data_IF_186739132325
#
_entry.id   IF_186739132325
#
_cell.length_a   1.000
_cell.length_b   1.000
_cell.length_c   1.000
_cell.angle_alpha   90.00
_cell.angle_beta   90.00
_cell.angle_gamma   90.00
#
_symmetry.space_group_name_H-M   'P 1'
#
loop_
_entity.id
_entity.type
_entity.pdbx_description
1 polymer ?
#
# COMPACT_ATOMS: atom_id res chain seq x y z
N UNK A 1 -14.79 7.14 16.06
CA UNK A 1 -14.46 6.47 15.21
C UNK A 1 -12.97 6.23 14.40
N UNK A 2 -12.48 7.26 13.18
CA UNK A 2 -11.71 7.42 12.47
C UNK A 2 -10.49 7.17 13.55
N UNK A 3 -10.10 8.22 15.06
CA UNK A 3 -8.88 8.19 15.76
C UNK A 3 -9.24 6.70 16.77
N UNK A 4 -10.00 6.30 16.41
CA UNK A 4 -10.54 4.98 17.47
C UNK A 4 -9.14 3.71 16.16
N UNK A 5 -9.87 3.69 15.26
CA UNK A 5 -9.12 2.95 14.09
C UNK A 5 -7.69 3.31 13.48
N UNK A 6 -7.25 4.26 13.62
CA UNK A 6 -6.08 4.93 13.63
C UNK A 6 -4.86 4.14 14.65
N UNK A 7 -5.85 4.46 15.92
CA UNK A 7 -5.05 4.08 17.25
C UNK A 7 -4.85 2.15 17.04
N UNK A 8 -5.84 1.66 16.86
CA UNK A 8 -5.58 0.00 16.51
C UNK A 8 -5.15 -0.84 15.63
N UNK A 9 -4.48 0.37 14.03
CA UNK A 9 -3.92 0.57 13.24
C UNK A 9 -2.43 0.34 13.87
N UNK A 10 -2.19 1.42 14.73
CA UNK A 10 -1.02 1.53 15.13
C UNK A 10 -0.39 0.46 15.80
N UNK A 11 -1.24 0.29 17.08
CA UNK A 11 -0.49 -0.80 18.46
C UNK A 11 -0.53 -2.18 17.35
N UNK A 12 -1.81 -2.00 17.15
CA UNK A 12 -1.38 -3.79 16.23
C UNK A 12 -0.06 -3.96 15.17
N UNK A 13 -0.37 -2.94 14.21
CA UNK A 13 0.63 -2.78 12.39
C UNK A 13 1.52 -2.50 12.80
N UNK A 14 2.63 -1.80 14.09
CA UNK A 14 3.37 -1.59 14.77
C UNK A 14 4.93 -2.37 14.99
N UNK A 15 4.04 -2.91 16.16
CA UNK A 15 4.55 -4.18 16.07
C UNK A 15 4.76 -5.26 15.38
N UNK A 16 4.08 -6.17 14.91
CA UNK A 16 3.83 -6.73 13.90
C UNK A 16 4.90 -6.54 12.74
N UNK A 17 4.80 -5.57 11.65
CA UNK A 17 5.16 -5.01 11.19
C UNK A 17 6.68 -4.82 11.05
N UNK A 18 7.11 -4.80 12.48
CA UNK A 18 8.96 -4.19 12.86
C UNK A 18 9.45 -5.95 13.80
N UNK A 19 8.94 -6.38 13.79
CA UNK A 19 9.06 -7.79 13.95
C UNK A 19 8.58 -8.76 12.74
N UNK A 20 8.37 -8.39 12.02
CA UNK A 20 8.31 -9.10 10.90
C UNK A 20 9.83 -9.28 9.77
N UNK A 21 9.80 -7.27 9.77
CA UNK A 21 11.00 -6.92 8.83
C UNK A 21 12.35 -6.95 9.98
N UNK A 22 12.35 -7.09 11.19
CA UNK A 22 13.32 -7.83 11.39
C UNK A 22 13.76 -9.54 11.03
N UNK A 23 12.83 -9.95 11.44
CA UNK A 23 12.74 -11.44 10.53
C UNK A 23 13.69 -11.79 9.43
N UNK A 24 12.69 -10.73 8.35
CA UNK A 24 13.12 -10.98 6.97
C UNK A 24 14.57 -10.52 7.07
N UNK A 25 15.15 -9.51 7.78
CA UNK A 25 16.50 -9.00 7.43
C UNK A 25 17.05 -9.92 7.97
N UNK A 26 16.84 -10.64 9.29
CA UNK A 26 18.04 -11.68 9.24
C UNK A 26 18.25 -12.99 8.54
N UNK A 27 16.86 -13.08 7.97
CA UNK A 27 17.16 -14.04 6.96
C UNK A 27 17.70 -13.54 5.28
N UNK A 28 17.31 -12.60 4.82
CA UNK A 28 18.13 -12.14 3.77
C UNK A 28 19.30 -11.75 4.51
N UNK A 29 20.06 -11.62 5.35
CA UNK A 29 21.52 -11.79 5.47
C UNK A 29 22.13 -13.42 5.66
N UNK A 30 21.26 -14.20 5.54
CA UNK A 30 21.99 -15.58 4.80
C UNK A 30 21.68 -15.84 3.30
N UNK A 31 20.38 -15.50 3.25
CA UNK A 31 20.36 -15.66 1.66
C UNK A 31 19.32 -15.14 1.12
N UNK A 32 19.64 -13.78 0.67
CA UNK A 32 18.37 -12.92 -0.31
C UNK A 32 17.75 -13.62 -1.45
N UNK A 33 16.26 -13.98 -1.29
CA UNK A 33 15.37 -14.17 -2.39
C UNK A 33 15.15 -13.10 -2.69
N UNK A 34 14.72 -12.72 -4.56
CA UNK A 34 13.75 -12.27 -4.62
C UNK A 34 12.18 -11.72 -3.90
N UNK A 35 11.80 -12.57 -3.97
CA UNK A 35 10.76 -12.53 -2.31
C UNK A 35 10.86 -11.97 -1.20
N UNK A 36 11.83 -12.10 -1.05
CA UNK A 36 12.37 -11.39 0.34
C UNK A 36 12.44 -10.31 0.49
N UNK A 37 13.06 -9.18 -0.87
CA UNK A 37 13.50 -8.37 -1.12
C UNK A 37 12.04 -7.34 -1.09
N UNK A 38 11.15 -8.13 -2.03
CA UNK A 38 9.89 -7.59 -2.23
C UNK A 38 8.49 -7.36 -0.52
N UNK A 39 9.25 -8.61 -0.01
CA UNK A 39 8.79 -8.60 1.28
C UNK A 39 9.07 -7.37 2.50
N UNK A 40 10.53 -7.63 2.60
CA UNK A 40 11.31 -6.38 3.20
C UNK A 40 10.61 -4.65 2.72
N UNK A 41 10.66 -4.83 1.33
CA UNK A 41 9.46 -3.47 0.83
C UNK A 41 8.58 -2.73 0.97
N UNK A 42 7.63 -3.87 1.17
CA UNK A 42 6.48 -3.87 1.60
C UNK A 42 6.64 -3.51 3.42
N UNK A 43 6.60 -3.89 3.87
CA UNK A 43 6.92 -4.07 5.42
C UNK A 43 7.46 -2.47 5.58
N UNK A 44 8.86 -2.44 4.67
CA UNK A 44 9.09 -1.15 5.01
C UNK A 44 8.39 0.05 4.01
N UNK A 45 7.44 -0.25 3.68
CA UNK A 45 6.36 0.64 2.78
C UNK A 45 5.14 0.96 4.31
N UNK A 46 4.76 -0.17 4.85
CA UNK A 46 4.06 -0.49 5.86
C UNK A 46 4.50 0.21 7.18
N UNK A 47 5.93 0.44 7.54
CA UNK A 47 6.40 0.73 8.74
C UNK A 47 6.37 2.36 8.80
N UNK A 48 6.41 2.76 7.29
CA UNK A 48 6.88 3.87 7.16
C UNK A 48 4.94 4.92 6.65
N UNK A 49 4.02 3.96 6.41
CA UNK A 49 2.69 4.27 7.04
C UNK A 49 2.26 4.61 8.00
N UNK A 50 2.89 3.54 9.48
CA UNK A 50 2.66 3.71 10.55
C UNK A 50 3.23 4.59 11.06
N UNK A 51 4.77 5.07 10.80
CA UNK A 51 5.20 6.34 11.10
C UNK A 51 4.89 7.74 11.09
N UNK A 52 3.57 7.75 9.96
CA UNK A 52 3.06 9.19 9.67
C UNK A 52 1.57 9.19 10.00
N UNK A 53 1.29 8.07 10.17
CA UNK A 53 -0.02 7.84 10.95
C UNK A 53 -0.25 8.82 12.19
N UNK A 54 0.95 8.98 13.51
CA UNK A 54 0.27 9.56 14.41
C UNK A 54 0.27 11.27 13.66
N UNK A 55 0.72 11.90 12.55
CA UNK A 55 0.44 12.95 12.35
C UNK A 55 -1.26 13.24 12.17
N UNK A 56 -1.87 11.39 11.44
CA UNK A 56 -3.52 11.49 10.78
C UNK A 56 -3.79 11.71 12.08
N UNK A 57 -3.56 10.80 12.75
CA UNK A 57 -4.34 10.72 14.36
C UNK A 57 -4.12 12.30 15.07
N UNK A 58 -3.32 13.19 15.21
CA UNK A 58 -3.27 14.43 15.90
C UNK A 58 -4.90 15.51 15.07
N UNK A 59 -4.77 15.19 13.66
CA UNK A 59 -5.65 15.81 12.60
C UNK A 59 -6.74 15.27 13.02
N UNK A 60 -7.41 14.19 13.14
CA UNK A 60 -8.73 13.48 13.35
C UNK A 60 -8.47 13.90 14.82
N UNK A 61 -7.82 13.79 15.78
CA UNK A 61 -8.22 14.47 17.48
C UNK A 61 -8.74 16.20 17.37
N UNK A 62 -8.56 16.92 16.23
CA UNK A 62 -8.55 18.03 16.08
C UNK A 62 -9.91 18.24 15.28
N UNK A 63 -10.63 17.32 14.93
CA UNK A 63 -11.89 17.90 14.25
C UNK A 63 -11.55 17.73 13.27
N UNK A 64 -10.59 17.04 12.30
CA UNK A 64 -10.45 17.04 11.02
C UNK A 64 -9.58 18.38 10.34
N UNK A 65 -8.98 19.05 11.25
CA UNK A 65 -8.45 19.65 10.86
C UNK A 65 -6.94 19.61 11.17
N UNK A 66 -5.73 20.50 10.58
CA UNK A 66 -4.30 20.06 10.58
C UNK A 66 -4.04 21.14 12.21
N UNK A 67 -3.75 20.38 13.13
CA UNK A 67 -3.02 21.30 14.04
C UNK A 67 -1.65 21.85 14.35
N UNK A 68 -0.46 20.94 13.26
CA UNK A 68 0.88 20.73 13.22
C UNK A 68 1.19 22.50 12.11
N UNK A 69 2.95 21.80 12.12
CA UNK A 69 3.21 23.23 11.79
C UNK A 69 2.80 22.68 10.01
N UNK A 70 3.00 23.84 8.95
CA UNK A 70 1.63 23.68 7.63
C UNK A 70 2.69 22.74 7.40
N UNK A 71 4.07 22.92 7.16
CA UNK A 71 5.16 22.48 6.24
C UNK A 71 4.86 20.80 6.59
N UNK A 72 4.61 20.23 7.37
CA UNK A 72 4.30 18.72 7.87
C UNK A 72 2.97 18.43 7.45
N UNK A 73 2.31 19.14 6.93
CA UNK A 73 0.66 18.68 6.07
C UNK A 73 1.22 18.33 4.78
N UNK A 74 1.35 18.52 4.01
CA UNK A 74 2.16 17.94 2.45
C UNK A 74 2.94 16.95 2.56
N UNK A 75 4.10 16.77 3.33
CA UNK A 75 5.03 15.77 3.78
C UNK A 75 3.94 14.74 4.41
N UNK A 76 3.51 14.85 5.60
CA UNK A 76 2.70 13.33 6.03
C UNK A 76 1.76 12.92 5.34
N UNK A 77 0.86 13.45 4.34
CA UNK A 77 0.50 13.28 3.46
C UNK A 77 0.99 12.79 2.54
N UNK A 78 1.77 13.58 2.26
CA UNK A 78 2.63 12.28 0.71
C UNK A 78 3.49 11.13 0.82
N UNK A 79 3.88 10.71 2.55
CA UNK A 79 4.20 9.48 2.48
C UNK A 79 3.11 8.70 2.97
N UNK A 80 2.18 9.21 3.64
CA UNK A 80 1.11 8.34 4.15
C UNK A 80 0.45 7.25 2.69
N UNK A 81 0.13 8.52 1.55
CA UNK A 81 -0.45 7.95 0.38
C UNK A 81 0.80 7.43 -0.38
N UNK A 82 1.77 7.87 -0.56
CA UNK A 82 3.19 6.75 -1.07
C UNK A 82 2.77 5.74 -0.39
N UNK A 83 3.10 5.45 0.80
CA UNK A 83 3.10 4.30 1.63
C UNK A 83 1.86 3.07 1.49
N UNK A 84 0.72 4.20 0.87
CA UNK A 84 -0.29 2.91 0.65
C UNK A 84 -0.14 1.97 -0.75
N UNK A 85 0.10 3.18 -1.75
CA UNK A 85 0.29 2.82 -3.31
C UNK A 85 1.59 1.54 -3.18
N UNK A 86 2.75 2.23 -2.41
CA UNK A 86 3.25 0.68 -2.68
C UNK A 86 3.17 -0.52 -2.22
N UNK A 87 2.47 -0.32 -0.93
CA UNK A 87 1.97 -1.54 -0.37
C UNK A 87 1.11 -2.03 -1.84
N UNK A 88 0.06 -1.56 -2.43
CA UNK A 88 -0.38 -2.36 -3.64
C UNK A 88 0.43 -2.82 -4.27
N UNK A 89 1.14 -2.06 -4.76
CA UNK A 89 2.38 -2.27 -6.16
C UNK A 89 3.22 -3.72 -5.54
N UNK A 90 3.86 -3.47 -4.39
CA UNK A 90 4.78 -4.56 -3.97
C UNK A 90 3.86 -6.11 -3.70
N UNK A 91 2.51 -6.10 -3.19
CA UNK A 91 1.74 -7.16 -3.11
C UNK A 91 1.77 -7.59 -4.91
N UNK A 92 1.39 -6.45 -5.89
CA UNK A 92 1.24 -7.02 -6.88
C UNK A 92 2.55 -8.03 -7.77
N UNK A 93 3.50 -7.31 -7.43
CA UNK A 93 4.79 -7.46 -7.69
C UNK A 93 5.45 -8.51 -7.09
N UNK A 94 4.74 -9.06 -6.20
CA UNK A 94 4.82 -10.55 -5.17
C UNK A 94 3.90 -11.71 -5.98
N UNK A 95 2.69 -11.06 -6.08
CA UNK A 95 1.75 -12.24 -7.01
C UNK A 95 2.53 -12.28 -8.43
N UNK A 96 3.59 -11.36 -9.24
CA UNK A 96 4.46 -11.94 -10.38
C UNK A 96 5.43 -12.75 -9.95
N UNK A 97 6.11 -12.67 -9.14
CA UNK A 97 7.39 -13.28 -8.69
C UNK A 97 7.05 -14.84 -8.39
N UNK A 98 5.30 -15.13 -7.43
CA UNK A 98 5.09 -16.17 -7.23
C UNK A 98 4.70 -16.82 -8.27
N UNK A 99 3.81 -16.08 -9.58
CA UNK A 99 3.25 -16.79 -10.47
C UNK A 99 4.49 -17.28 -11.56
N UNK A 100 5.34 -16.42 -11.75
CA UNK A 100 6.57 -16.73 -12.76
C UNK A 100 7.80 -18.03 -11.60
N UNK A 101 7.79 -18.22 -10.46
CA UNK A 101 8.64 -19.20 -9.84
C UNK A 101 7.88 -20.52 -9.31
N UNK A 102 6.64 -20.57 -10.29
CA UNK A 102 5.98 -22.01 -10.32
C UNK A 102 5.53 -22.14 -11.70
N UNK A 103 5.31 -21.55 -12.31
CA UNK A 103 4.92 -21.88 -13.98
C UNK A 103 6.09 -21.74 -14.80
N UNK A 104 6.95 -21.09 -14.65
CA UNK A 104 8.17 -21.01 -15.80
C UNK A 104 10.08 -21.30 -14.92
N UNK A 105 9.85 -22.50 -13.91
CA UNK A 105 10.43 -23.03 -12.84
C UNK A 105 12.47 -23.16 -13.63
N UNK A 106 12.28 -23.06 -14.78
CA UNK A 106 13.39 -23.60 -15.41
C UNK A 106 13.84 -22.57 -16.31
N UNK A 107 13.52 -21.35 -16.93
CA UNK A 107 13.54 -20.01 -17.65
C UNK A 107 14.05 -18.92 -16.55
N UNK A 108 13.03 -19.30 -15.45
CA UNK A 108 13.08 -18.24 -14.26
C UNK A 108 14.41 -18.75 -13.43
N UNK A 109 15.15 -19.57 -13.19
CA UNK A 109 16.26 -19.94 -12.52
C UNK A 109 17.21 -18.64 -12.79
N UNK A 110 17.72 -18.29 -14.05
CA UNK A 110 18.43 -17.30 -14.55
C UNK A 110 17.61 -15.75 -14.39
N UNK A 111 16.27 -15.62 -13.88
CA UNK A 111 15.65 -14.23 -14.13
C UNK A 111 15.63 -14.27 -11.77
N UNK A 112 15.35 -15.06 -11.50
CA UNK A 112 15.18 -15.37 -9.72
C UNK A 112 16.50 -14.32 -9.23
N UNK A 113 17.13 -13.58 -10.06
CA UNK A 113 18.39 -12.49 -9.61
C UNK A 113 18.10 -11.51 -8.36
N UNK A 114 18.21 -11.44 -6.91
CA UNK A 114 18.17 -10.35 -6.25
C UNK A 114 17.81 -8.91 -6.70
N UNK A 115 19.27 -8.95 -7.23
CA UNK A 115 19.52 -7.62 -8.26
C UNK A 115 18.11 -6.54 -9.59
N UNK A 116 17.58 -7.77 -10.06
CA UNK A 116 16.17 -7.48 -10.61
C UNK A 116 14.92 -7.24 -9.40
N UNK A 117 14.81 -7.99 -8.17
CA UNK A 117 13.77 -7.55 -7.75
C UNK A 117 14.33 -6.09 -6.66
N UNK A 118 15.47 -5.91 -6.57
CA UNK A 118 15.75 -4.61 -6.14
C UNK A 118 15.77 -3.13 -7.38
N UNK A 119 16.30 -3.53 -8.48
CA UNK A 119 15.74 -2.85 -9.94
C UNK A 119 14.24 -2.51 -9.79
N UNK A 120 13.17 -3.48 -9.36
CA UNK A 120 11.98 -3.59 -9.73
C UNK A 120 10.77 -2.28 -8.65
N UNK A 121 12.04 -3.23 -7.21
CA UNK A 121 11.80 -2.18 -5.92
C UNK A 121 11.54 -0.59 -6.37
N UNK A 122 13.03 -0.33 -6.77
CA UNK A 122 13.34 1.22 -6.92
C UNK A 122 12.26 1.79 -7.90
N UNK A 123 12.04 1.10 -9.30
CA UNK A 123 11.10 1.76 -10.04
C UNK A 123 9.72 1.92 -9.30
N UNK A 124 9.18 0.87 -8.73
CA UNK A 124 7.64 1.04 -7.69
C UNK A 124 7.98 1.85 -6.81
N UNK A 125 9.24 2.36 -6.11
CA UNK A 125 9.33 3.73 -5.01
C UNK A 125 9.22 4.98 -5.84
N UNK A 126 9.65 4.94 -6.80
CA UNK A 126 10.10 6.31 -7.69
C UNK A 126 8.34 6.28 -8.34
N UNK A 127 7.56 5.68 -8.81
CA UNK A 127 6.39 5.28 -9.42
C UNK A 127 5.63 6.06 -8.37
N UNK A 128 5.36 4.91 -6.99
CA UNK A 128 4.42 5.60 -6.18
C UNK A 128 5.01 7.18 -5.74
N UNK A 129 5.84 7.50 -5.20
CA UNK A 129 6.20 9.12 -4.71
C UNK A 129 5.94 9.72 -6.19
N UNK A 130 6.03 9.80 -7.59
CA UNK A 130 6.20 10.37 -8.25
C UNK A 130 4.29 10.99 -8.53
N UNK A 131 3.42 9.97 -8.46
CA UNK A 131 2.38 10.22 -8.52
C UNK A 131 1.20 10.66 -7.30
N UNK A 132 2.23 10.42 -6.25
CA UNK A 132 1.73 11.27 -4.73
C UNK A 132 2.58 12.71 -4.79
N UNK A 133 3.55 13.22 -5.74
CA UNK A 133 4.26 14.05 -5.55
C UNK A 133 2.65 15.44 -5.73
N UNK A 134 1.96 15.60 -5.91
CA UNK A 134 0.57 15.99 -6.38
C UNK A 134 0.15 16.85 -5.30
N UNK A 135 0.25 16.00 -4.37
CA UNK A 135 0.12 16.53 -2.55
C UNK A 135 0.89 17.72 -2.54
N UNK A 136 2.08 18.05 -2.90
CA UNK A 136 2.45 19.43 -3.09
C UNK A 136 2.16 19.95 -3.80
N UNK A 137 1.74 19.95 -5.02
CA UNK A 137 1.77 20.38 -6.04
C UNK A 137 -0.16 21.00 -5.97
N UNK A 138 -0.93 20.45 -4.94
CA UNK A 138 -2.14 20.90 -4.72
C UNK A 138 -2.16 21.48 -3.75
N UNK A 139 -1.12 21.80 -2.37
CA UNK A 139 -0.56 21.80 -1.18
C UNK A 139 -0.56 23.60 -1.65
N UNK A 140 0.49 24.00 -2.62
CA UNK A 140 1.38 25.22 -2.82
C UNK A 140 0.00 26.22 -3.97
N UNK A 141 -0.85 25.46 -5.00
CA UNK A 141 -1.25 25.52 -6.27
C UNK A 141 -2.34 26.43 -5.35
N UNK A 142 -1.89 28.06 -5.96
CA UNK A 142 -3.33 28.79 -5.55
C UNK A 142 -3.33 30.09 -3.74
N UNK A 143 -1.91 29.43 -3.05
CA UNK A 143 -1.65 30.33 -2.05
C UNK A 143 -1.15 31.03 -2.64
N UNK A 144 -2.01 32.61 -2.77
CA UNK A 144 -2.00 33.88 -3.34
C UNK A 144 -1.10 34.59 -1.67
N UNK A 145 0.54 34.79 -1.51
CA UNK A 145 1.01 35.56 -0.33
C UNK A 145 -0.07 36.55 0.50
N UNK A 146 -0.06 35.91 1.45
CA UNK A 146 -0.86 36.90 2.45
C UNK A 146 -2.57 36.85 3.29
N UNK A 147 -3.02 35.77 3.53
CA UNK A 147 -4.10 35.22 4.15
C UNK A 147 -3.43 34.51 5.88
N UNK A 148 -2.66 35.31 6.54
CA UNK A 148 -3.24 35.00 7.36
C UNK A 148 -4.44 34.81 8.21
N UNK A 149 -4.76 33.54 8.21
CA UNK A 149 -6.23 33.04 8.01
C UNK A 149 -6.07 32.01 9.52
N UNK A 150 -6.31 32.73 10.64
CA UNK A 150 -6.62 31.88 11.73
C UNK A 150 -7.76 31.21 12.27
N UNK A 151 -8.34 30.44 10.91
CA UNK A 151 -9.18 29.14 10.92
C UNK A 151 -8.46 27.95 10.20
N UNK A 152 -9.22 27.20 11.07
CA UNK A 152 -9.48 25.68 10.74
C UNK A 152 -8.17 25.34 9.42
N UNK A 153 -7.20 25.01 9.63
CA UNK A 153 -6.71 24.74 7.93
C UNK A 153 -7.29 23.09 7.67
N UNK A 154 -7.51 22.63 6.78
CA UNK A 154 -7.97 21.47 6.30
C UNK A 154 -7.01 20.91 5.31
N UNK A 155 -6.51 19.97 5.48
CA UNK A 155 -5.15 19.28 4.56
C UNK A 155 -5.26 18.39 3.92
N UNK A 156 -5.18 18.95 2.52
CA UNK A 156 -5.84 18.28 1.57
C UNK A 156 -7.18 17.88 1.22
N UNK A 157 -7.99 18.45 1.42
CA UNK A 157 -9.44 18.35 1.60
C UNK A 157 -10.33 19.43 1.40
N UNK A 158 -10.00 20.55 1.44
CA UNK A 158 -10.69 21.98 0.50
C UNK A 158 -9.76 22.07 -0.55
N UNK A 159 -10.59 21.61 -1.56
CA UNK A 159 -10.44 22.17 -3.06
C UNK A 159 -11.03 23.33 -3.66
N UNK A 160 -10.28 23.88 -4.32
CA UNK A 160 -10.91 25.16 -4.74
C UNK A 160 -11.23 24.46 -6.30
N UNK A 161 -12.25 24.94 -7.10
CA UNK A 161 -12.54 24.04 -7.96
C UNK A 161 -11.54 24.85 -9.25
N UNK A 162 -10.76 25.48 -9.47
CA UNK A 162 -9.20 25.41 -10.02
C UNK A 162 -8.41 24.37 -9.65
N UNK A 163 -7.76 23.68 -7.83
CA UNK A 163 -7.61 23.27 -7.89
C UNK A 163 -8.03 21.48 -8.15
N UNK A 164 -9.17 21.63 -8.14
CA UNK A 164 -10.15 20.07 -8.20
C UNK A 164 -10.11 19.72 -10.06
N UNK A 165 -10.02 20.83 -10.86
CA UNK A 165 -9.80 20.72 -12.20
C UNK A 165 -8.39 19.60 -12.35
N UNK A 166 -7.83 19.90 -12.26
CA UNK A 166 -6.45 19.11 -11.81
C UNK A 166 -6.34 17.59 -11.28
N UNK A 167 -6.85 17.63 -10.03
CA UNK A 167 -6.85 16.86 -8.73
C UNK A 167 -7.50 15.77 -9.17
N UNK A 168 -8.64 16.05 -10.07
CA UNK A 168 -9.99 14.72 -10.24
C UNK A 168 -9.12 14.05 -11.29
N UNK A 169 -8.56 14.76 -12.08
CA UNK A 169 -8.44 13.65 -13.63
C UNK A 169 -6.75 12.81 -12.71
N UNK A 170 -6.43 12.91 -11.79
CA UNK A 170 -4.97 12.67 -11.46
C UNK A 170 -5.72 11.56 -10.56
N UNK A 171 -6.63 11.84 -9.39
CA UNK A 171 -7.14 10.46 -8.73
C UNK A 171 -7.73 9.44 -9.82
N UNK A 172 -7.96 9.69 -10.51
CA UNK A 172 -8.38 8.53 -11.92
C UNK A 172 -7.37 7.92 -12.09
N UNK A 173 -6.20 8.81 -12.48
CA UNK A 173 -5.37 7.86 -12.83
C UNK A 173 -4.70 7.19 -11.91
N UNK A 174 -4.59 7.63 -10.76
CA UNK A 174 -4.17 6.97 -9.17
C UNK A 174 -5.06 5.43 -8.97
N UNK A 175 -6.27 5.58 -9.51
CA UNK A 175 -6.98 5.02 -9.88
C UNK A 175 -6.60 3.33 -10.83
N UNK A 176 -6.77 3.90 -12.00
CA UNK A 176 -6.59 3.27 -12.80
C UNK A 176 -5.10 2.54 -12.70
N UNK A 177 -3.79 3.05 -12.50
CA UNK A 177 -2.19 2.75 -12.30
C UNK A 177 -1.58 2.16 -11.21
N UNK A 178 -2.31 2.43 -10.35
CA UNK A 178 -2.01 2.31 -8.36
C UNK A 178 -2.37 1.13 -8.18
N UNK A 179 -3.72 1.54 -8.98
CA UNK A 179 -5.16 -0.06 -7.73
C UNK A 179 -5.76 -0.81 -9.23
N UNK A 180 -6.11 -0.42 -10.22
CA UNK A 180 -6.56 -1.48 -11.03
C UNK A 180 -5.81 -2.07 -11.56
N UNK A 181 -4.93 -1.65 -12.44
CA UNK A 181 -3.50 -2.41 -12.67
C UNK A 181 -3.20 -3.37 -11.86
N UNK A 182 -2.67 -3.24 -10.71
CA UNK A 182 -1.63 -3.85 -9.67
C UNK A 182 -3.13 -5.13 -9.52
N UNK A 183 -4.37 -4.58 -9.34
CA UNK A 183 -5.41 -5.57 -8.96
C UNK A 183 -5.60 -6.35 -9.75
N UNK A 184 -5.86 -6.22 -10.90
CA UNK A 184 -5.76 -6.83 -12.18
C UNK A 184 -5.10 -8.11 -12.08
N UNK A 185 -3.47 -7.80 -12.93
CA UNK A 185 -2.26 -8.36 -12.60
C UNK A 185 -2.02 -9.44 -11.46
N UNK A 186 -2.78 -9.09 -9.81
CA UNK A 186 -2.46 -9.69 -8.55
C UNK A 186 -3.47 -10.93 -9.22
N UNK A 187 -4.85 -10.86 -9.66
CA UNK A 187 -6.02 -11.58 -9.61
C UNK A 187 -5.59 -12.80 -11.00
N UNK A 188 -4.88 -12.16 -12.05
CA UNK A 188 -4.61 -12.99 -12.67
C UNK A 188 -3.30 -13.83 -12.73
N UNK A 189 -2.20 -13.07 -11.57
CA UNK A 189 -1.25 -13.87 -11.13
C UNK A 189 -1.20 -15.27 -10.18
N UNK A 190 -2.52 -15.14 -9.35
CA UNK A 190 -2.96 -16.23 -8.14
C UNK A 190 -3.69 -16.89 -8.73
N UNK A 191 -4.57 -16.66 -9.64
CA UNK A 191 -5.42 -17.83 -10.39
C UNK A 191 -4.96 -18.67 -11.05
N UNK A 192 -3.55 -18.25 -11.82
CA UNK A 192 -2.51 -19.07 -12.86
C UNK A 192 -1.57 -20.12 -11.73
N UNK A 193 -1.36 -19.03 -10.82
CA UNK A 193 -0.54 -19.76 -9.74
C UNK A 193 -0.97 -20.62 -8.83
N UNK A 194 -2.11 -20.21 -8.28
CA UNK A 194 -2.92 -21.81 -7.34
C UNK A 194 -3.43 -22.78 -8.64
N UNK A 195 -3.78 -22.26 -9.49
CA UNK A 195 -4.18 -23.70 -10.88
C UNK A 195 -3.08 -24.45 -11.08
N UNK A 196 -2.19 -23.73 -11.61
CA UNK A 196 -0.80 -24.88 -11.87
C UNK A 196 -0.32 -25.40 -10.53
N UNK A 197 -0.09 -25.04 -9.59
CA UNK A 197 0.34 -25.22 -8.26
C UNK A 197 -0.77 -26.54 -7.45
N UNK A 198 -2.03 -26.49 -7.51
CA UNK A 198 -2.80 -27.49 -7.71
C UNK A 198 -2.50 -28.61 -8.61
N UNK A 199 -2.31 -28.73 -9.81
CA UNK A 199 -2.23 -29.36 -10.90
C UNK A 199 -1.14 -30.46 -10.64
N UNK A 200 -0.43 -29.92 -9.74
CA UNK A 200 1.36 -30.97 -9.50
C UNK A 200 0.71 -31.82 -8.27
N UNK A 201 0.56 -33.32 -8.71
CA UNK A 201 -0.06 -34.02 -7.19
C UNK A 201 1.28 -34.37 -6.26
N UNK A 202 2.84 -33.97 -6.78
CA UNK A 202 4.18 -34.15 -5.63
C UNK A 202 4.01 -33.13 -5.23
N UNK A 203 3.35 -31.89 -4.95
CA UNK A 203 3.44 -30.99 -4.35
C UNK A 203 2.56 -31.10 -2.75
N UNK A 204 3.33 -31.06 -1.53
CA UNK A 204 2.51 -31.20 -0.31
C UNK A 204 1.24 -30.34 -0.40
N UNK A 205 0.21 -31.58 0.53
CA UNK A 205 -0.92 -30.09 0.44
C UNK A 205 -1.14 -29.24 1.09
N UNK A 206 -0.06 -29.43 2.23
CA UNK A 206 -0.07 -27.95 3.12
C UNK A 206 0.88 -26.78 2.42
N UNK A 207 1.38 -27.02 1.15
CA UNK A 207 2.10 -26.03 0.77
C UNK A 207 0.94 -25.23 -0.40
N UNK A 208 0.27 -26.12 -0.44
CA UNK A 208 -0.85 -25.88 -1.45
C UNK A 208 -2.28 -24.72 -0.88
N UNK A 209 -2.71 -25.30 0.53
CA UNK A 209 -3.31 -24.35 1.06
C UNK A 209 -2.83 -23.52 1.66
N UNK A 210 -1.36 -23.09 1.75
CA UNK A 210 -0.50 -22.18 2.09
C UNK A 210 -0.30 -21.33 0.76
N UNK A 211 -0.45 -21.56 -0.19
CA UNK A 211 -0.29 -20.67 -1.57
C UNK A 211 -1.80 -20.37 -1.49
N UNK A 212 -2.81 -20.87 -1.46
CA UNK A 212 -4.84 -20.85 -1.25
C UNK A 212 -4.57 -19.38 -0.61
N UNK A 213 -4.49 -19.95 0.77
CA UNK A 213 -4.17 -18.83 2.13
C UNK A 213 -3.22 -17.35 1.65
N UNK A 214 -2.60 -17.22 0.91
CA UNK A 214 -1.63 -16.27 0.41
C UNK A 214 -2.75 -15.51 -0.68
N UNK A 215 -3.32 -16.15 -1.82
CA UNK A 215 -3.84 -15.57 -2.77
C UNK A 215 -5.10 -14.92 -1.70
N UNK A 216 -5.60 -15.75 -1.41
CA UNK A 216 -7.35 -15.40 -0.63
C UNK A 216 -7.06 -13.92 0.39
N UNK A 217 -6.04 -14.15 1.35
CA UNK A 217 -5.71 -12.87 2.14
C UNK A 217 -4.91 -11.57 1.37
N UNK A 218 -4.15 -11.51 0.34
CA UNK A 218 -3.81 -10.74 -0.70
C UNK A 218 -5.15 -10.42 -1.57
N UNK A 219 -6.67 -11.11 -1.69
CA UNK A 219 -7.65 -10.99 -2.72
C UNK A 219 -8.31 -9.66 -1.63
N UNK A 220 -8.32 -10.52 -0.69
CA UNK A 220 -9.30 -9.59 0.87
C UNK A 220 -8.55 -8.18 1.12
N UNK A 221 -7.16 -8.31 0.80
CA UNK A 221 -6.43 -6.62 1.09
C UNK A 221 -7.10 -5.72 0.06
N UNK A 222 -7.11 -6.24 -1.20
CA UNK A 222 -6.91 -5.37 -2.37
C UNK A 222 -8.75 -4.82 -2.20
N UNK A 223 -9.26 -5.86 -2.18
CA UNK A 223 -10.73 -5.94 -2.32
C UNK A 223 -11.65 -5.31 -0.98
N UNK A 224 -11.14 -5.34 -0.02
CA UNK A 224 -11.57 -4.18 1.74
C UNK A 224 -10.51 -3.50 1.89
N UNK A 225 -9.29 -3.19 1.82
CA UNK A 225 -8.54 -2.21 2.49
C UNK A 225 -8.40 -1.23 1.02
N UNK A 226 -8.36 -1.71 -0.46
CA UNK A 226 -7.75 -0.49 -0.62
C UNK A 226 -9.04 -0.49 -2.15
N UNK A 227 -9.96 -1.05 -2.42
CA UNK A 227 -11.05 -0.57 -3.44
C UNK A 227 -11.63 0.32 -3.07
N UNK A 228 -12.41 0.80 -1.64
CA UNK A 228 -13.33 1.38 -1.12
C UNK A 228 -12.81 2.84 -1.12
N UNK A 229 -11.13 2.85 -0.93
CA UNK A 229 -10.87 4.20 -1.13
C UNK A 229 -10.28 5.01 -2.88
N UNK A 230 -10.13 3.69 -3.37
CA UNK A 230 -10.15 3.84 -5.31
C UNK A 230 -11.46 4.40 -6.16
N UNK A 231 -12.28 3.60 -5.36
CA UNK A 231 -13.83 3.50 -5.83
C UNK A 231 -13.96 5.12 -5.51
N UNK A 232 -13.84 5.65 -4.68
CA UNK A 232 -14.32 7.02 -4.31
C UNK A 232 -13.30 8.26 -4.99
N UNK A 233 -11.96 7.66 -5.81
CA UNK A 233 -11.69 8.58 -6.64
C UNK A 233 -12.56 8.65 -8.18
N UNK A 234 -12.54 7.39 -8.46
CA UNK A 234 -13.68 7.46 -9.68
C UNK A 234 -15.34 7.75 -9.57
N UNK A 235 -15.92 7.57 -8.43
CA UNK A 235 -17.06 8.84 -7.57
C UNK A 235 -16.41 10.04 -7.62
N UNK A 236 -15.50 10.24 -7.34
CA UNK A 236 -15.11 11.82 -7.00
C UNK A 236 -14.93 13.09 -8.53
N UNK A 237 -14.67 11.82 -9.31
CA UNK A 237 -14.13 12.18 -10.88
C UNK A 237 -15.57 12.68 -11.75
N UNK A 238 -16.43 11.81 -11.51
CA UNK A 238 -17.68 11.60 -12.31
C UNK A 238 -18.86 12.32 -11.43
N UNK A 239 -19.11 12.48 -10.20
CA UNK A 239 -19.32 14.15 -9.16
C UNK A 239 -18.96 15.31 -9.96
N UNK A 240 -17.71 14.93 -9.82
CA UNK A 240 -16.83 16.53 -10.02
C UNK A 240 -16.78 17.11 -8.33
N UNK A 241 -16.46 16.41 -7.61
CA UNK A 241 -16.49 16.87 -5.82
C UNK A 241 -15.84 15.25 -5.57
N UNK A 242 -15.52 15.62 -3.99
CA UNK A 242 -14.43 14.61 -2.92
C UNK A 242 -16.25 14.01 -2.40
N UNK A 243 -16.26 13.04 -2.33
CA UNK A 243 -17.16 11.83 -2.06
C UNK A 243 -16.57 11.98 -0.53
N UNK A 244 -17.98 12.51 0.50
CA UNK A 244 -18.10 12.45 2.11
C UNK A 244 -17.33 11.52 2.23
N UNK A 245 -17.72 10.27 1.91
CA UNK A 245 -17.56 9.15 2.81
C UNK A 245 -16.22 8.11 2.17
N UNK A 246 -15.36 9.38 1.98
CA UNK A 246 -13.81 9.17 1.37
C UNK A 246 -13.06 8.83 2.61
N UNK A 247 -13.94 9.72 3.49
CA UNK A 247 -12.42 9.58 4.78
C UNK A 247 -12.68 8.28 5.27
N UNK A 248 -13.67 7.66 5.67
CA UNK A 248 -14.20 6.34 6.20
C UNK A 248 -13.32 5.33 5.54
N UNK A 249 -13.61 5.40 3.92
CA UNK A 249 -12.58 4.73 3.10
C UNK A 249 -11.35 4.36 3.08
N UNK A 250 -10.65 5.25 3.44
CA UNK A 250 -9.63 5.54 3.77
C UNK A 250 -8.74 5.00 5.01
N UNK A 251 -9.93 4.92 5.86
CA UNK A 251 -9.65 3.94 7.07
C UNK A 251 -9.38 2.19 7.06
N UNK A 252 -9.76 1.92 5.76
CA UNK A 252 -10.02 0.65 5.61
C UNK A 252 -8.04 0.53 4.64
N UNK A 253 -7.99 1.09 3.77
CA UNK A 253 -6.78 1.77 3.76
C UNK A 253 -5.48 1.53 4.49
N UNK A 254 -5.94 1.83 5.67
CA UNK A 254 -4.98 2.09 6.86
C UNK A 254 -4.68 1.14 7.73
N UNK A 255 -6.06 0.02 7.74
CA UNK A 255 -5.74 -1.46 8.39
C UNK A 255 -5.20 -2.13 7.42
N UNK A 256 -4.63 -1.80 5.78
CA UNK A 256 -3.87 -2.83 5.22
C UNK A 256 -2.58 -3.07 6.41
N UNK A 257 -1.61 -2.24 6.51
CA UNK A 257 -0.48 -2.55 7.85
C UNK A 257 -0.40 -3.24 8.43
N UNK A 258 -1.95 -3.40 9.27
CA UNK A 258 -2.67 -4.55 10.36
C UNK A 258 -2.33 -5.52 9.70
N UNK A 259 -3.27 -6.14 8.76
CA UNK A 259 -3.33 -7.44 7.56
C UNK A 259 -2.13 -8.03 6.95
N UNK A 260 -1.32 -7.14 6.61
CA UNK A 260 -0.03 -7.60 5.88
C UNK A 260 0.48 -8.59 6.65
N UNK A 261 0.94 -8.77 7.90
CA UNK A 261 1.28 -9.90 8.67
C UNK A 261 0.90 -11.55 8.62
N UNK A 262 -0.30 -11.35 7.98
CA UNK A 262 -1.16 -12.47 7.09
C UNK A 262 -0.97 -13.26 6.08
N UNK A 263 -0.27 -12.19 5.65
CA UNK A 263 0.31 -12.12 4.37
C UNK A 263 2.04 -12.64 4.33
N UNK A 264 2.49 -12.42 4.81
CA UNK A 264 3.68 -12.86 5.63
C UNK A 264 3.81 -14.12 6.16
N UNK A 265 3.07 -14.00 6.97
CA UNK A 265 2.65 -15.79 7.69
C UNK A 265 2.84 -16.87 6.53
N UNK A 266 1.85 -16.66 5.46
CA UNK A 266 1.62 -17.48 4.59
C UNK A 266 3.15 -17.47 3.35
N UNK A 267 3.72 -16.19 3.26
CA UNK A 267 4.38 -16.16 2.34
C UNK A 267 6.05 -16.72 2.34
N UNK A 268 6.54 -16.44 4.20
CA UNK A 268 7.44 -16.66 4.40
C UNK A 268 7.67 -17.96 5.41
N UNK A 269 8.01 -18.83 5.32
CA UNK A 269 8.48 -20.15 6.21
C UNK A 269 9.85 -19.48 7.36
N UNK A 270 9.83 -18.40 7.51
CA UNK A 270 10.99 -18.00 8.58
C UNK A 270 10.37 -17.00 9.47
N UNK A 271 9.15 -16.36 9.32
CA UNK A 271 8.64 -15.81 9.93
C UNK A 271 7.22 -16.66 10.48
N UNK A 272 7.07 -17.43 9.66
CA UNK A 272 5.77 -18.50 10.43
C UNK A 272 6.41 -18.92 11.51
N UNK A 273 7.71 -19.50 11.54
CA UNK A 273 8.45 -20.20 12.57
C UNK A 273 9.17 -19.11 13.61
N UNK A 274 8.92 -17.96 13.51
CA UNK A 274 8.45 -17.36 14.46
C UNK A 274 7.94 -16.49 15.37
N UNK A 275 6.99 -16.53 14.92
CA UNK A 275 5.52 -16.17 15.08
C UNK A 275 5.44 -17.48 16.19
#
# INVERSE_FOLDING_TARGET
LVLTVYILTFTVGLPANIFTFVTLLGKARQRVSPSDILLLNLTAADLLLLLFLPFKMAEAAAGLTWPLPAVLCPVANFCFYSSIYLSSLFLAALSVERYLGVVFPLQYKDRRRPRRAMAASIVLWLLACSHCSVVFVAQYHGVRDGSNTTNAYRCYDDFSEDQLSFVLPLRLELFLVLFLLPFAVTIFCYINFVRALLARSNIPLEKKQRAVGLAVATMVNFGVCFAPYNISHVVGFVEKRSPDWRVYALLLTSLNAALDPVIFYFSSTAVQRAM
#
